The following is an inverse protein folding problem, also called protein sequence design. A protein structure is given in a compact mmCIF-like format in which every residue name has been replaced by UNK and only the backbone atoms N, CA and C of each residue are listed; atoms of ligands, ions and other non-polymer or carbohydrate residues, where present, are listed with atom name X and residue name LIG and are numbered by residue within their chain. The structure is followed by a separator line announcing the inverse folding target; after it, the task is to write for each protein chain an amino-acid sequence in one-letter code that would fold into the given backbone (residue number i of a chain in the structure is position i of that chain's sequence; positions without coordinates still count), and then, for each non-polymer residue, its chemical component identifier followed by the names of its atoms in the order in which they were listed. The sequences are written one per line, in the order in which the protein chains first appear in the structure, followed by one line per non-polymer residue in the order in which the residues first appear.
data_IF_902453443757
#
_entry.id   IF_902453443757
#
_cell.length_a   1.000
_cell.length_b   1.000
_cell.length_c   1.000
_cell.angle_alpha   90.00
_cell.angle_beta   90.00
_cell.angle_gamma   90.00
#
_symmetry.space_group_name_H-M   'P 1'
#
loop_
_entity.id
_entity.type
_entity.pdbx_description
1 polymer ?
#
# COMPACT_ATOMS: atom_id res chain seq x y z
N UNK A 1 -15.50 -9.40 -10.89
CA UNK A 1 -14.40 -8.72 -10.88
C UNK A 1 -14.12 -8.76 -9.08
N UNK A 2 -12.95 -9.35 -9.34
CA UNK A 2 -12.30 -9.35 -7.74
C UNK A 2 -10.93 -9.17 -7.66
N UNK A 3 -10.51 -9.26 -6.43
CA UNK A 3 -9.08 -9.13 -6.05
C UNK A 3 -8.63 -9.65 -5.09
N UNK A 4 -7.84 -11.08 -5.49
CA UNK A 4 -7.04 -12.27 -4.61
C UNK A 4 -5.65 -11.65 -4.14
N UNK A 5 -5.95 -11.96 -2.51
CA UNK A 5 -4.21 -11.39 -1.63
C UNK A 5 -3.80 -12.82 -1.38
N UNK A 6 -2.35 -12.97 -0.97
CA UNK A 6 -1.56 -14.07 -0.97
C UNK A 6 -0.47 -12.64 -0.16
N UNK A 7 -0.63 -13.56 1.22
CA UNK A 7 0.61 -12.99 2.44
C UNK A 7 2.06 -13.88 2.04
N UNK A 8 2.89 -13.33 1.04
CA UNK A 8 4.41 -13.85 1.55
C UNK A 8 4.61 -14.80 2.64
N UNK A 9 5.11 -15.70 3.34
CA UNK A 9 5.57 -16.39 3.77
C UNK A 9 6.80 -15.63 4.35
N UNK A 10 7.96 -15.40 3.46
CA UNK A 10 8.74 -15.44 3.67
C UNK A 10 8.67 -13.37 4.62
N UNK A 11 10.03 -13.31 5.54
CA UNK A 11 10.26 -11.69 6.08
C UNK A 11 11.01 -10.95 4.91
N UNK A 12 11.38 -9.80 4.84
CA UNK A 12 11.81 -9.24 3.71
C UNK A 12 12.87 -7.78 5.04
N UNK A 13 13.39 -7.79 4.28
CA UNK A 13 14.55 -6.27 4.95
C UNK A 13 14.09 -5.56 3.89
N UNK A 14 14.44 -3.72 4.80
CA UNK A 14 14.92 -2.94 3.70
C UNK A 14 16.03 -2.76 3.95
N UNK A 15 16.35 -1.47 3.57
CA UNK A 15 17.85 -1.15 3.34
C UNK A 15 18.46 -0.61 4.64
N UNK A 16 17.55 -0.26 6.02
CA UNK A 16 17.81 0.16 7.39
C UNK A 16 17.49 -1.36 7.83
N UNK A 17 17.67 -2.71 7.49
CA UNK A 17 17.45 -4.00 8.14
C UNK A 17 16.33 -4.27 8.73
N UNK A 18 15.09 -3.26 8.78
CA UNK A 18 13.58 -3.04 9.37
C UNK A 18 12.89 -4.75 8.49
N UNK A 19 12.25 -5.89 9.05
CA UNK A 19 11.69 -6.62 8.61
C UNK A 19 10.06 -5.97 8.15
N UNK A 20 9.66 -6.43 7.07
CA UNK A 20 8.40 -6.44 6.31
C UNK A 20 8.24 -7.57 5.90
N UNK A 21 6.34 -7.36 5.43
CA UNK A 21 5.76 -8.92 4.85
C UNK A 21 5.28 -7.99 3.36
N UNK A 22 5.45 -9.16 2.78
CA UNK A 22 5.08 -9.01 1.22
C UNK A 22 3.69 -9.51 1.02
N UNK A 23 2.70 -8.88 0.81
CA UNK A 23 1.64 -8.89 0.16
C UNK A 23 1.06 -9.25 -1.26
N UNK A 24 1.27 -10.16 -2.45
CA UNK A 24 0.80 -10.28 -3.41
C UNK A 24 -0.97 -10.14 -3.61
N UNK A 25 -0.98 -9.22 -4.90
CA UNK A 25 -2.64 -8.80 -5.36
C UNK A 25 -2.56 -9.31 -6.43
N UNK A 26 -3.22 -10.17 -6.87
CA UNK A 26 -3.87 -10.54 -8.15
C UNK A 26 -5.11 -9.87 -8.66
N UNK A 27 -5.32 -9.24 -9.37
CA UNK A 27 -6.87 -8.35 -9.86
C UNK A 27 -7.15 -9.14 -11.05
N UNK A 28 -8.19 -9.12 -11.27
CA UNK A 28 -9.18 -9.54 -12.82
C UNK A 28 -8.65 -8.52 -13.53
N UNK A 29 -8.53 -8.59 -14.88
CA UNK A 29 -8.02 -8.12 -15.83
C UNK A 29 -9.07 -6.79 -16.38
N UNK A 30 -8.80 -5.94 -16.70
CA UNK A 30 -9.65 -4.79 -17.39
C UNK A 30 -10.26 -4.94 -18.55
N UNK A 31 -11.27 -4.81 -18.80
CA UNK A 31 -12.20 -5.11 -20.41
C UNK A 31 -12.26 -6.57 -20.57
N UNK A 32 -12.77 -7.09 -19.53
CA UNK A 32 -13.39 -8.33 -19.43
C UNK A 32 -14.39 -8.38 -20.44
N UNK A 33 -15.01 -9.08 -20.71
CA UNK A 33 -16.69 -9.32 -21.84
C UNK A 33 -17.31 -9.00 -20.60
N UNK A 34 -17.54 -9.54 -19.11
CA UNK A 34 -18.96 -9.30 -19.03
C UNK A 34 -18.49 -8.25 -17.85
N UNK A 35 -17.54 -7.45 -17.89
CA UNK A 35 -17.80 -6.33 -16.94
C UNK A 35 -17.75 -4.57 -17.60
N UNK A 36 -18.74 -3.86 -16.63
CA UNK A 36 -18.99 -2.84 -17.08
C UNK A 36 -17.54 -1.78 -17.24
N UNK A 37 -17.16 -0.85 -17.77
CA UNK A 37 -16.35 0.11 -17.65
C UNK A 37 -15.81 0.42 -16.39
N UNK A 38 -17.19 0.95 -15.99
CA UNK A 38 -17.25 1.83 -14.46
C UNK A 38 -16.60 0.87 -13.46
N UNK A 39 -16.69 -0.35 -13.47
CA UNK A 39 -16.29 -1.69 -12.29
C UNK A 39 -14.81 -2.10 -12.54
N UNK A 40 -14.30 -1.81 -14.21
CA UNK A 40 -13.00 -1.91 -14.20
C UNK A 40 -11.83 -1.01 -13.64
N UNK A 41 -12.21 0.07 -13.64
CA UNK A 41 -12.14 1.39 -13.27
C UNK A 41 -11.90 1.24 -11.59
N UNK A 42 -12.53 1.37 -10.40
CA UNK A 42 -12.84 0.32 -9.45
C UNK A 42 -11.86 -0.06 -8.91
N UNK A 43 -11.68 -1.38 -9.52
CA UNK A 43 -10.83 -2.36 -9.50
C UNK A 43 -8.83 -1.52 -9.39
N UNK A 44 -9.00 -0.86 -10.59
CA UNK A 44 -7.67 -0.43 -10.80
C UNK A 44 -7.76 0.60 -9.70
N UNK A 45 -8.39 1.40 -9.42
CA UNK A 45 -8.12 2.34 -8.54
C UNK A 45 -7.96 2.22 -7.36
N UNK A 46 -8.61 0.83 -6.82
CA UNK A 46 -8.38 0.15 -5.52
C UNK A 46 -7.00 -0.48 -5.55
N UNK A 47 -6.72 -0.73 -6.34
CA UNK A 47 -5.07 -1.54 -6.62
C UNK A 47 -4.33 -0.60 -6.33
N UNK A 48 -4.31 1.08 -7.09
CA UNK A 48 -3.28 2.08 -7.02
C UNK A 48 -3.14 2.15 -5.28
N UNK A 49 -4.89 2.60 -5.11
CA UNK A 49 -4.52 2.97 -3.56
C UNK A 49 -3.94 2.12 -2.46
N UNK A 50 -3.91 0.81 -2.49
CA UNK A 50 -3.40 -0.53 -2.27
C UNK A 50 -2.02 -0.60 -1.75
N UNK A 51 -1.43 -0.74 -3.82
CA UNK A 51 -0.27 -1.18 -3.45
C UNK A 51 1.25 -0.50 -3.48
N UNK A 52 2.23 -1.16 -3.07
CA UNK A 52 3.40 0.17 -2.85
C UNK A 52 4.03 -0.07 -4.44
N UNK A 53 3.82 -1.30 -5.34
CA UNK A 53 4.17 -1.36 -6.31
C UNK A 53 3.19 -1.82 -7.28
N UNK A 54 2.84 -1.64 -8.72
CA UNK A 54 1.49 -1.77 -9.22
C UNK A 54 2.36 -2.30 -10.93
N UNK A 55 2.43 -3.60 -10.67
CA UNK A 55 2.26 -3.82 -12.14
C UNK A 55 1.21 -3.86 -12.79
N UNK A 56 1.55 -3.46 -14.05
CA UNK A 56 0.91 -2.89 -15.55
C UNK A 56 1.38 -4.79 -16.27
N UNK A 57 0.60 -5.26 -16.80
CA UNK A 57 0.73 -6.50 -17.89
C UNK A 57 -0.22 -6.22 -18.95
N UNK A 58 1.01 -6.13 -20.35
CA UNK A 58 0.25 -5.66 -21.13
C UNK A 58 1.02 -7.12 -22.33
N UNK A 59 0.26 -7.44 -23.21
CA UNK A 59 0.82 -8.40 -24.80
C UNK A 59 1.82 -7.44 -25.85
N UNK A 60 2.60 -8.03 -25.80
CA UNK A 60 3.58 -7.43 -27.08
C UNK A 60 4.03 -5.84 -26.53
N UNK A 61 5.31 -5.27 -27.54
CA UNK A 61 5.35 -3.55 -27.65
C UNK A 61 4.18 -3.03 -27.71
N UNK A 62 4.07 -1.98 -26.37
CA UNK A 62 3.00 -0.94 -26.87
C UNK A 62 3.29 0.08 -27.76
N UNK A 63 2.61 0.31 -28.49
CA UNK A 63 2.60 1.00 -29.46
C UNK A 63 1.54 2.75 -28.58
N UNK A 64 1.56 3.64 -29.24
CA UNK A 64 0.52 5.20 -28.45
C UNK A 64 -0.75 4.92 -28.58
N UNK A 65 -1.70 3.61 -29.41
CA UNK A 65 -2.82 3.54 -29.00
C UNK A 65 -3.16 3.30 -27.50
N UNK A 66 -2.14 1.99 -27.56
CA UNK A 66 -2.32 1.41 -26.25
C UNK A 66 -2.02 2.10 -25.02
N UNK A 67 -1.32 3.44 -24.82
CA UNK A 67 -0.92 4.02 -23.79
C UNK A 67 -2.21 4.88 -23.95
N UNK A 68 -2.98 5.58 -25.32
CA UNK A 68 -4.55 6.44 -25.35
C UNK A 68 -5.58 5.50 -24.13
N UNK A 69 -5.28 4.00 -24.74
CA UNK A 69 -6.08 2.91 -23.49
C UNK A 69 -5.65 2.78 -22.15
N UNK A 70 -4.96 3.97 -21.87
CA UNK A 70 -4.88 4.42 -20.56
C UNK A 70 -5.09 5.80 -20.00
N UNK A 71 -6.16 5.92 -20.32
CA UNK A 71 -6.95 7.09 -20.15
C UNK A 71 -7.46 7.09 -18.81
N UNK A 72 -7.90 5.69 -18.24
CA UNK A 72 -8.00 5.78 -16.87
C UNK A 72 -7.48 6.48 -15.56
N UNK A 73 -5.91 6.34 -16.20
CA UNK A 73 -5.00 6.66 -15.64
C UNK A 73 -4.96 8.23 -15.15
N UNK A 74 -5.20 9.10 -16.19
CA UNK A 74 -5.31 10.16 -16.25
C UNK A 74 -6.40 10.77 -15.47
N UNK A 75 -7.58 9.93 -15.23
CA UNK A 75 -8.80 10.07 -14.50
C UNK A 75 -8.48 9.81 -12.57
N UNK A 76 -7.61 9.26 -12.54
CA UNK A 76 -7.15 9.26 -11.23
C UNK A 76 -7.04 9.94 -10.11
N UNK A 77 -6.69 11.69 -10.80
CA UNK A 77 -6.82 12.89 -9.61
C UNK A 77 -8.20 13.22 -9.48
N UNK A 78 -9.19 12.26 -10.51
CA UNK A 78 -10.62 12.69 -9.99
C UNK A 78 -11.14 11.78 -9.72
N UNK A 79 -10.73 10.64 -9.20
CA UNK A 79 -11.34 9.18 -8.51
C UNK A 79 -10.67 9.42 -7.23
N UNK A 80 -9.33 9.93 -6.90
CA UNK A 80 -8.88 9.69 -5.19
C UNK A 80 -8.77 11.11 -4.49
N UNK A 81 -8.87 11.20 -3.60
CA UNK A 81 -8.81 12.50 -2.64
C UNK A 81 -7.43 12.26 -1.83
N UNK A 82 -6.34 12.81 -1.83
CA UNK A 82 -5.52 12.83 -1.29
C UNK A 82 -5.68 13.44 0.42
N UNK A 83 -6.21 14.65 0.36
CA UNK A 83 -6.26 15.59 1.42
C UNK A 83 -7.49 16.42 1.63
N UNK A 84 -7.79 16.26 2.89
CA UNK A 84 -9.20 16.82 3.10
C UNK A 84 -9.23 18.28 2.55
N UNK A 85 -8.40 19.35 2.90
CA UNK A 85 -8.31 20.14 3.40
C UNK A 85 -7.39 21.29 2.03
N UNK A 86 -7.37 20.43 0.65
CA UNK A 86 -6.28 21.44 -0.26
C UNK A 86 -6.83 21.26 -1.32
N UNK A 87 -6.46 22.84 -2.12
CA UNK A 87 -6.77 22.71 -3.61
C UNK A 87 -6.14 21.97 -4.44
N UNK A 88 -6.24 21.03 -5.75
CA UNK A 88 -5.96 20.25 -6.61
C UNK A 88 -4.53 21.11 -7.29
N UNK A 89 -3.57 21.07 -6.63
CA UNK A 89 -2.49 21.68 -7.27
C UNK A 89 -1.19 21.24 -6.95
N UNK A 90 -0.46 20.70 -6.16
CA UNK A 90 0.56 19.58 -5.44
C UNK A 90 0.32 18.20 -5.64
N UNK A 91 0.96 18.16 -7.12
CA UNK A 91 1.15 16.56 -7.59
C UNK A 91 2.28 16.43 -6.82
N UNK A 92 3.16 16.46 -6.36
CA UNK A 92 4.07 16.17 -5.55
C UNK A 92 3.51 15.11 -4.32
N UNK A 93 2.36 15.30 -3.57
CA UNK A 93 1.43 14.28 -2.96
C UNK A 93 1.07 13.18 -3.36
N UNK A 94 0.99 12.92 -4.73
CA UNK A 94 0.32 12.00 -5.30
C UNK A 94 1.67 11.41 -5.91
N UNK A 95 2.84 11.95 -6.36
CA UNK A 95 4.12 11.11 -6.00
C UNK A 95 4.46 10.00 -5.00
N UNK A 96 4.10 10.93 -3.53
CA UNK A 96 4.68 10.54 -2.70
C UNK A 96 3.58 9.05 -2.09
N UNK A 97 2.82 9.18 -2.83
CA UNK A 97 1.27 8.36 -2.06
C UNK A 97 1.02 7.14 -2.88
N UNK A 98 1.10 7.04 -4.38
CA UNK A 98 1.07 6.21 -5.25
C UNK A 98 2.53 5.27 -5.40
N UNK A 99 1.87 3.64 -6.14
CA UNK A 99 3.07 2.82 -6.07
C UNK A 99 3.71 3.13 -7.07
N UNK A 100 4.91 2.69 -7.12
CA UNK A 100 5.73 2.30 -8.45
C UNK A 100 5.08 1.76 -9.37
N UNK A 101 5.40 2.09 -10.20
CA UNK A 101 4.94 1.64 -11.39
C UNK A 101 5.84 1.28 -12.58
N UNK A 102 5.32 -0.33 -12.55
CA UNK A 102 6.13 -1.24 -13.57
C UNK A 102 5.11 -1.66 -14.62
N UNK A 103 5.70 -1.22 -15.87
CA UNK A 103 4.99 -2.39 -17.32
C UNK A 103 5.90 -3.09 -17.69
N UNK A 104 5.28 -4.22 -17.35
CA UNK A 104 5.18 -5.89 -17.68
C UNK A 104 5.01 -6.53 -19.36
N UNK A 105 5.72 -5.99 -20.39
CA UNK A 105 5.66 -6.32 -21.47
C UNK A 105 5.47 -8.29 -21.94
N UNK A 106 4.69 -8.76 -22.02
CA UNK A 106 4.38 -10.16 -22.32
C UNK A 106 4.78 -10.41 -23.71
N UNK A 107 5.30 -11.63 -24.17
CA UNK A 107 5.59 -12.37 -25.66
C UNK A 107 6.18 -11.50 -26.43
N UNK A 108 7.01 -10.95 -25.98
CA UNK A 108 7.82 -10.05 -26.83
C UNK A 108 9.22 -10.83 -27.31
N UNK A 109 9.00 -10.57 -28.22
CA UNK A 109 10.57 -11.03 -29.09
C UNK A 109 11.73 -9.78 -30.04
N UNK A 110 10.96 -8.84 -29.60
CA UNK A 110 12.04 -7.34 -30.16
C UNK A 110 12.71 -7.36 -28.98
N UNK A 111 14.07 -6.58 -29.32
CA UNK A 111 14.86 -6.22 -28.53
C UNK A 111 14.78 -4.48 -28.55
N UNK A 112 15.07 -3.54 -27.74
CA UNK A 112 14.94 -2.46 -27.35
C UNK A 112 15.66 -1.65 -28.62
N UNK A 113 14.99 -0.99 -29.69
CA UNK A 113 15.95 -0.07 -30.69
C UNK A 113 16.72 0.19 -30.33
N UNK A 114 17.70 0.88 -31.15
CA UNK A 114 19.24 1.02 -31.47
C UNK A 114 19.39 2.39 -30.59
N UNK A 115 20.05 2.58 -29.80
CA UNK A 115 20.02 3.74 -28.86
C UNK A 115 19.49 3.89 -27.85
N UNK A 116 18.62 2.56 -27.39
CA UNK A 116 18.22 2.12 -25.95
C UNK A 116 19.12 0.91 -25.31
N UNK A 117 19.16 1.22 -24.34
CA UNK A 117 19.83 -0.29 -23.30
C UNK A 117 18.74 -1.09 -23.05
N UNK A 118 18.15 -0.13 -22.44
CA UNK A 118 16.50 -0.82 -22.07
C UNK A 118 15.11 -0.60 -22.55
N UNK A 119 14.21 -1.57 -22.21
CA UNK A 119 12.93 -1.19 -22.55
C UNK A 119 12.51 0.08 -21.85
N UNK A 120 12.85 0.25 -20.36
CA UNK A 120 12.70 1.64 -20.40
C UNK A 120 13.22 3.32 -20.49
N UNK A 121 14.26 2.67 -21.44
CA UNK A 121 14.86 3.79 -21.90
C UNK A 121 13.94 4.30 -23.31
N UNK A 122 13.51 2.87 -23.59
CA UNK A 122 12.66 3.16 -25.06
C UNK A 122 12.04 3.71 -24.85
N UNK A 123 10.54 3.73 -23.41
CA UNK A 123 9.74 4.34 -22.75
C UNK A 123 9.52 5.74 -22.95
N UNK A 124 10.75 5.96 -22.02
CA UNK A 124 11.09 7.41 -21.51
C UNK A 124 11.20 8.43 -23.00
N UNK A 125 12.12 7.61 -23.78
CA UNK A 125 12.42 8.10 -25.05
C UNK A 125 11.18 8.38 -26.02
N UNK A 126 10.33 7.49 -26.09
CA UNK A 126 9.86 7.20 -27.80
C UNK A 126 7.91 7.29 -27.04
N UNK A 127 8.04 6.62 -25.88
CA UNK A 127 6.37 6.19 -25.43
C UNK A 127 6.03 6.97 -24.56
N UNK A 128 6.36 7.69 -23.42
CA UNK A 128 6.28 8.72 -22.55
C UNK A 128 6.85 9.79 -22.91
N UNK A 129 7.38 10.27 -24.17
CA UNK A 129 8.16 11.40 -24.36
C UNK A 129 6.76 12.43 -24.94
N UNK A 130 6.65 13.65 -23.93
CA UNK A 130 5.23 14.61 -23.81
C UNK A 130 5.98 15.31 -25.05
N UNK A 131 6.84 15.45 -25.47
CA UNK A 131 7.04 16.51 -26.48
C UNK A 131 7.37 16.22 -27.83
N UNK A 132 6.71 14.56 -28.18
CA UNK A 132 7.67 13.94 -29.81
C UNK A 132 6.59 14.57 -30.21
N UNK A 133 6.96 14.66 -31.14
CA UNK A 133 5.65 15.52 -32.60
C UNK A 133 4.91 14.17 -33.01
N UNK A 134 4.06 14.22 -33.40
CA UNK A 134 2.50 13.36 -33.49
C UNK A 134 1.98 12.85 -32.27
N UNK A 135 2.29 13.39 -31.13
CA UNK A 135 1.69 12.91 -30.08
C UNK A 135 0.07 13.28 -30.14
N UNK A 136 -1.06 12.46 -29.91
CA UNK A 136 -2.42 12.62 -29.81
C UNK A 136 -2.13 13.03 -27.83
N UNK A 137 -3.45 14.53 -28.03
CA UNK A 137 -3.36 14.97 -26.97
C UNK A 137 -3.90 14.21 -25.92
N UNK A 138 -4.62 12.98 -25.67
CA UNK A 138 -4.45 11.96 -24.52
C UNK A 138 -3.32 11.16 -24.70
N UNK A 139 -2.53 10.80 -25.23
CA UNK A 139 -1.18 10.17 -24.98
C UNK A 139 -0.22 10.98 -24.54
N UNK A 140 -0.37 11.89 -24.32
CA UNK A 140 0.47 13.17 -24.13
C UNK A 140 -0.13 13.13 -22.36
N UNK A 141 -1.54 13.60 -22.56
CA UNK A 141 -1.87 13.68 -20.97
C UNK A 141 -1.58 12.15 -20.36
N UNK A 142 -2.04 10.90 -20.47
CA UNK A 142 -1.44 9.71 -20.17
C UNK A 142 -0.29 10.04 -19.46
N UNK A 143 0.68 9.85 -20.71
CA UNK A 143 2.27 9.85 -20.30
C UNK A 143 2.63 10.86 -19.14
N UNK A 144 2.73 11.95 -18.96
CA UNK A 144 2.18 12.97 -17.80
C UNK A 144 1.46 12.78 -16.73
N UNK A 145 0.68 11.55 -16.56
CA UNK A 145 0.08 11.15 -15.30
C UNK A 145 0.99 10.20 -14.69
N UNK A 146 1.57 9.22 -15.64
CA UNK A 146 2.40 8.09 -14.96
C UNK A 146 3.27 8.81 -14.18
N UNK A 147 3.92 9.70 -15.39
CA UNK A 147 5.36 10.45 -14.77
C UNK A 147 4.93 10.72 -13.68
N UNK A 148 3.99 11.86 -13.55
CA UNK A 148 4.01 12.76 -12.29
C UNK A 148 3.41 12.28 -10.72
N UNK A 149 2.50 10.97 -11.57
CA UNK A 149 1.48 10.74 -10.51
C UNK A 149 1.57 9.48 -9.78
N UNK A 150 2.92 8.30 -10.24
CA UNK A 150 3.49 7.25 -9.76
C UNK A 150 5.09 7.67 -9.32
N UNK A 151 5.07 7.31 -7.87
CA UNK A 151 6.84 7.45 -7.20
C UNK A 151 7.73 6.86 -8.05
N UNK A 152 7.87 6.17 -9.42
CA UNK A 152 8.52 5.88 -10.13
C UNK A 152 8.35 4.87 -11.45
N UNK A 153 8.85 4.68 -12.28
CA UNK A 153 8.47 4.12 -13.62
C UNK A 153 9.92 2.76 -14.02
N UNK A 154 9.88 1.49 -14.19
CA UNK A 154 10.70 0.59 -14.92
C UNK A 154 9.71 0.20 -16.13
N UNK A 155 9.96 -0.60 -16.94
CA UNK A 155 9.67 -1.59 -18.06
C UNK A 155 10.35 -2.39 -18.21
N UNK A 156 9.87 -4.00 -18.43
CA UNK A 156 10.28 -5.47 -18.99
C UNK A 156 9.82 -5.35 -19.89
N UNK A 157 10.53 -6.64 -20.57
CA UNK A 157 10.12 -7.66 -21.34
C UNK A 157 10.36 -9.14 -21.23
N UNK A 158 9.15 -9.47 -21.29
CA UNK A 158 9.55 -11.65 -21.49
C UNK A 158 8.98 -12.21 -22.66
N UNK A 159 9.45 -12.61 -23.51
CA UNK A 159 9.46 -13.90 -24.49
C UNK A 159 8.59 -14.60 -23.62
N UNK A 160 8.14 -14.90 -25.10
CA UNK A 160 7.25 -15.95 -24.92
C UNK A 160 7.67 -17.55 -24.29
N UNK A 161 6.93 -17.73 -23.30
CA UNK A 161 7.23 -19.10 -22.14
C UNK A 161 7.52 -20.29 -23.40
N UNK A 162 6.74 -20.65 -24.33
CA UNK A 162 7.14 -21.65 -24.88
C UNK A 162 6.40 -21.50 -26.37
N UNK A 163 6.79 -21.89 -27.67
CA UNK A 163 5.47 -22.10 -29.04
C UNK A 163 4.60 -23.39 -28.45
N UNK A 164 4.73 -24.17 -27.88
CA UNK A 164 3.59 -25.01 -27.91
C UNK A 164 2.65 -24.94 -27.07
N UNK A 165 1.56 -24.63 -26.98
CA UNK A 165 0.59 -24.56 -25.87
C UNK A 165 0.12 -24.94 -25.05
N UNK A 166 0.53 -26.96 -25.33
CA UNK A 166 0.19 -27.62 -24.17
C UNK A 166 1.45 -27.40 -23.04
N UNK A 167 2.90 -26.93 -23.95
CA UNK A 167 3.43 -26.58 -22.52
C UNK A 167 3.22 -25.60 -21.61
N UNK A 168 2.47 -24.40 -22.68
CA UNK A 168 2.13 -22.91 -21.65
C UNK A 168 1.32 -23.49 -20.63
N UNK A 169 0.06 -24.28 -21.07
CA UNK A 169 -0.71 -24.69 -20.50
C UNK A 169 -0.27 -25.72 -18.83
N UNK A 170 0.68 -26.10 -19.17
CA UNK A 170 1.61 -26.79 -18.11
C UNK A 170 2.82 -26.43 -17.40
N UNK A 171 3.27 -25.61 -17.75
CA UNK A 171 4.26 -24.62 -17.08
C UNK A 171 4.70 -25.08 -15.81
N UNK A 172 3.69 -25.92 -14.73
CA UNK A 172 4.25 -26.33 -13.47
C UNK A 172 4.63 -27.51 -13.45
N UNK A 173 4.57 -28.37 -14.61
CA UNK A 173 4.88 -29.99 -14.96
C UNK A 173 6.24 -30.22 -14.93
N UNK A 174 6.70 -30.58 -14.16
CA UNK A 174 8.44 -31.57 -14.33
C UNK A 174 8.58 -31.83 -15.85
N UNK A 175 7.69 -32.65 -16.23
CA UNK A 175 8.00 -33.38 -17.67
C UNK A 175 7.59 -32.34 -19.00
N UNK A 176 7.56 -30.98 -18.70
CA UNK A 176 7.59 -29.74 -19.99
C UNK A 176 8.48 -28.63 -19.59
N UNK A 177 9.13 -28.75 -18.82
CA UNK A 177 10.39 -27.97 -18.15
C UNK A 177 11.20 -27.63 -19.14
N UNK A 178 11.97 -28.78 -19.51
CA UNK A 178 12.62 -29.11 -20.75
C UNK A 178 12.50 -27.68 -22.03
N UNK A 179 11.25 -27.92 -22.21
CA UNK A 179 10.87 -27.42 -22.93
C UNK A 179 10.36 -25.80 -23.23
N UNK A 180 10.30 -25.57 -22.12
CA UNK A 180 10.20 -24.26 -21.65
C UNK A 180 11.10 -23.26 -22.01
N UNK A 181 10.88 -22.14 -22.76
CA UNK A 181 12.13 -21.04 -23.53
C UNK A 181 13.29 -20.91 -22.04
N UNK A 182 14.25 -21.30 -22.08
CA UNK A 182 15.51 -20.51 -21.40
C UNK A 182 15.21 -19.31 -21.06
N UNK A 183 15.07 -18.41 -22.08
CA UNK A 183 15.50 -16.54 -21.82
C UNK A 183 14.20 -16.65 -21.53
N UNK A 184 12.74 -17.07 -21.35
CA UNK A 184 11.95 -16.83 -20.63
C UNK A 184 12.22 -17.13 -19.15
N UNK A 185 12.79 -18.16 -19.12
CA UNK A 185 13.58 -18.33 -17.43
C UNK A 185 14.09 -17.37 -17.01
N UNK A 186 15.38 -17.14 -17.69
CA UNK A 186 16.29 -16.12 -17.00
C UNK A 186 15.84 -14.88 -17.36
N UNK A 187 14.92 -14.07 -17.87
CA UNK A 187 14.26 -12.76 -17.86
C UNK A 187 13.56 -13.11 -16.79
N UNK A 188 12.64 -14.08 -16.45
CA UNK A 188 11.60 -13.67 -15.27
C UNK A 188 12.63 -13.93 -13.71
N UNK A 189 13.69 -14.45 -13.66
CA UNK A 189 14.03 -14.69 -12.35
C UNK A 189 15.05 -13.46 -12.46
N UNK A 190 16.05 -12.20 -13.54
CA UNK A 190 16.29 -11.10 -13.75
C UNK A 190 14.78 -10.13 -13.00
N UNK A 191 13.82 -10.25 -13.62
CA UNK A 191 12.64 -9.29 -12.87
C UNK A 191 12.15 -9.71 -12.37
N UNK A 192 12.47 -10.98 -11.21
CA UNK A 192 12.28 -10.66 -9.95
C UNK A 192 13.31 -10.66 -9.01
N UNK A 193 14.67 -10.36 -9.68
CA UNK A 193 15.72 -9.62 -9.30
C UNK A 193 15.41 -8.27 -8.79
N UNK A 194 15.26 -7.41 -9.94
CA UNK A 194 14.80 -6.20 -10.00
C UNK A 194 13.60 -6.13 -8.57
N UNK A 195 12.60 -6.61 -8.77
CA UNK A 195 11.23 -6.30 -7.86
C UNK A 195 11.47 -6.37 -6.47
N UNK A 196 13.01 -7.29 -6.38
CA UNK A 196 13.08 -7.18 -4.62
C UNK A 196 13.72 -6.67 -4.35
N UNK A 197 14.42 -5.65 -5.41
CA UNK A 197 15.36 -4.09 -5.22
C UNK A 197 14.04 -3.07 -5.12
N UNK A 198 13.11 -3.36 -5.39
CA UNK A 198 12.60 -2.40 -5.22
C UNK A 198 11.41 -2.35 -3.93
N UNK A 199 11.29 -3.79 -3.61
CA UNK A 199 10.32 -4.05 -2.49
C UNK A 199 10.66 -2.98 -1.06
N UNK A 200 9.12 -2.39 -0.86
CA UNK A 200 9.44 -1.46 0.37
C UNK A 200 8.02 -1.90 0.70
N UNK A 201 7.97 -1.40 2.29
CA UNK A 201 6.94 -0.92 2.90
C UNK A 201 6.23 -0.26 2.94
N UNK A 202 4.74 -0.25 2.26
CA UNK A 202 3.51 0.47 1.90
C UNK A 202 3.58 1.96 2.74
N UNK A 203 3.96 2.98 2.43
CA UNK A 203 3.93 4.26 3.38
C UNK A 203 2.29 4.43 3.55
N UNK A 204 2.28 5.40 4.34
CA UNK A 204 0.84 6.22 4.52
C UNK A 204 1.13 7.45 4.22
N UNK A 205 -0.29 8.34 4.32
CA UNK A 205 0.24 9.88 3.65
C UNK A 205 0.81 10.60 4.44
N UNK A 206 0.76 9.67 5.91
CA UNK A 206 2.04 10.91 6.97
C UNK A 206 3.23 10.40 6.36
N UNK A 207 4.32 11.55 6.40
CA UNK A 207 5.53 10.82 6.30
C UNK A 207 6.16 9.98 7.82
N UNK A 208 6.54 9.29 7.25
CA UNK A 208 7.42 8.32 8.48
C UNK A 208 6.59 7.38 9.22
N UNK A 209 5.50 7.23 8.62
CA UNK A 209 3.92 6.16 9.35
C UNK A 209 4.28 5.39 7.79
N UNK A 210 3.78 3.82 8.34
CA UNK A 210 3.93 2.70 7.17
C UNK A 210 2.60 2.15 7.30
N UNK A 211 2.00 1.87 6.65
CA UNK A 211 0.81 0.57 6.61
C UNK A 211 0.78 -0.66 7.19
N UNK A 212 0.44 -1.21 8.39
CA UNK A 212 1.03 -2.22 8.86
C UNK A 212 -0.65 -3.43 8.02
N UNK A 213 -0.24 -4.65 8.27
CA UNK A 213 -1.10 -5.56 8.05
C UNK A 213 -2.90 -5.36 8.68
N UNK A 214 -3.04 -5.03 9.59
CA UNK A 214 -4.01 -4.63 10.54
C UNK A 214 -4.53 -3.08 9.36
N UNK A 215 -3.49 -2.45 9.25
CA UNK A 215 -3.82 -1.05 8.24
C UNK A 215 -4.29 -1.37 7.24
N UNK A 216 -3.81 -2.47 6.46
CA UNK A 216 -4.11 -2.85 5.63
C UNK A 216 -5.45 -2.95 5.31
N UNK A 217 -6.16 -4.14 6.19
CA UNK A 217 -7.47 -4.80 6.42
C UNK A 217 -8.22 -3.24 6.28
N UNK A 218 -8.41 -2.66 7.35
CA UNK A 218 -9.09 -1.09 7.77
C UNK A 218 -9.29 -0.27 6.52
N UNK A 219 -7.82 0.04 5.71
CA UNK A 219 -7.76 0.18 4.28
C UNK A 219 -8.85 -0.38 3.47
N UNK A 220 -8.65 -1.23 3.17
CA UNK A 220 -9.67 -2.43 2.04
C UNK A 220 -11.19 -1.93 2.48
N UNK A 221 -11.24 -1.77 3.38
CA UNK A 221 -12.81 -1.70 4.09
C UNK A 221 -13.54 -0.37 3.66
N UNK A 222 -12.47 0.48 4.23
CA UNK A 222 -12.60 2.19 3.99
C UNK A 222 -12.71 2.34 2.33
N UNK A 223 -11.53 1.73 1.51
CA UNK A 223 -11.89 2.16 0.57
C UNK A 223 -13.03 1.58 -0.32
N UNK A 224 -13.38 0.07 -0.27
CA UNK A 224 -14.31 -0.52 -0.81
C UNK A 224 -15.72 -0.09 -0.92
N UNK A 225 -15.70 0.09 0.45
CA UNK A 225 -17.18 1.15 1.48
C UNK A 225 -17.17 2.37 -0.02
N UNK A 226 -16.44 3.30 0.15
CA UNK A 226 -16.23 4.20 -0.69
C UNK A 226 -16.46 4.23 -1.56
N UNK A 227 -15.69 3.38 -2.88
CA UNK A 227 -15.89 3.03 -3.84
C UNK A 227 -17.37 2.10 -4.72
N UNK A 228 -18.09 1.97 -3.90
CA UNK A 228 -19.37 1.12 -4.11
C UNK A 228 -20.43 2.25 -3.67
N UNK A 229 -20.21 3.56 -2.78
CA UNK A 229 -21.33 4.64 -2.48
C UNK A 229 -21.42 5.41 -3.68
N UNK A 230 -22.71 5.76 -3.83
CA UNK A 230 -23.04 6.26 -5.14
C UNK A 230 -22.44 8.01 -4.90
N UNK A 231 -21.43 8.39 -5.77
CA UNK A 231 -20.98 9.79 -5.79
C UNK A 231 -19.58 10.06 -4.95
N UNK A 232 -19.68 9.06 -4.04
CA UNK A 232 -18.09 9.62 -3.22
C UNK A 232 -17.14 8.81 -3.96
N UNK A 233 -16.18 9.70 -3.23
CA UNK A 233 -14.33 9.66 -3.92
C UNK A 233 -13.84 9.58 -2.54
N UNK A 234 -12.81 8.19 -2.68
CA UNK A 234 -12.27 7.67 -1.31
C UNK A 234 -11.14 9.35 -1.21
N UNK A 235 -11.38 9.14 -0.14
CA UNK A 235 -10.23 10.61 0.31
C UNK A 235 -9.03 9.35 1.05
N UNK A 236 -7.77 9.37 0.96
CA UNK A 236 -6.53 8.77 1.71
C UNK A 236 -6.01 8.96 2.96
N UNK A 237 -6.04 10.25 3.43
CA UNK A 237 -6.25 10.98 4.60
C UNK A 237 -7.13 10.24 5.54
N UNK A 238 -8.23 10.90 5.06
CA UNK A 238 -9.60 10.32 5.89
C UNK A 238 -9.40 9.20 6.19
N UNK A 239 -9.13 8.08 5.03
CA UNK A 239 -9.25 6.43 5.45
C UNK A 239 -7.90 6.42 6.82
N UNK A 240 -7.30 6.86 6.35
CA UNK A 240 -5.87 6.80 7.67
C UNK A 240 -6.16 6.97 9.06
N UNK A 241 -6.90 8.58 8.91
CA UNK A 241 -7.30 9.47 10.13
C UNK A 241 -8.30 8.65 11.03
N UNK A 242 -9.04 7.70 9.98
CA UNK A 242 -9.99 6.82 10.48
C UNK A 242 -9.70 6.15 11.24
N UNK A 243 -8.33 5.23 10.73
CA UNK A 243 -7.94 3.85 10.98
C UNK A 243 -7.14 4.42 12.36
N UNK A 244 -6.13 5.43 12.36
CA UNK A 244 -5.50 5.71 13.69
C UNK A 244 -6.43 5.82 14.46
N UNK A 245 -7.59 6.73 14.70
CA UNK A 245 -8.46 7.35 15.59
C UNK A 245 -9.26 5.95 16.14
N UNK A 246 -9.43 4.97 15.48
CA UNK A 246 -10.40 3.63 15.99
C UNK A 246 -9.54 3.17 16.67
N UNK A 247 -7.80 2.48 16.40
CA UNK A 247 -6.79 1.77 16.84
C UNK A 247 -6.23 2.58 17.98
N UNK A 248 -5.70 3.77 17.84
CA UNK A 248 -5.61 4.92 19.17
C UNK A 248 -6.55 4.72 20.04
N UNK A 249 -8.05 4.75 20.14
CA UNK A 249 -8.54 4.78 20.66
C UNK A 249 -8.75 3.64 21.69
N UNK A 250 -9.03 2.01 20.58
CA UNK A 250 -9.25 0.61 21.41
C UNK A 250 -7.73 0.37 22.39
N UNK A 251 -6.86 0.89 21.99
CA UNK A 251 -5.30 0.97 22.70
C UNK A 251 -5.63 1.61 23.57
N UNK A 252 -6.09 2.69 23.92
CA UNK A 252 -6.29 3.34 24.89
C UNK A 252 -7.28 3.05 26.20
N UNK A 253 -8.67 2.46 25.72
CA UNK A 253 -9.71 1.70 26.26
C UNK A 253 -8.80 0.26 27.00
N UNK A 254 -8.06 -0.61 26.42
CA UNK A 254 -7.25 -1.74 26.67
C UNK A 254 -6.39 -1.19 27.46
N UNK A 255 -5.50 0.11 27.68
CA UNK A 255 -4.66 0.38 28.63
C UNK A 255 -4.75 1.01 30.02
N UNK A 256 -6.45 1.11 29.93
CA UNK A 256 -6.88 1.55 30.97
C UNK A 256 -7.54 0.36 31.65
N UNK A 257 -8.00 -1.13 31.05
CA UNK A 257 -7.77 -1.85 31.38
C UNK A 257 -6.95 -2.73 32.57
N UNK A 258 -5.61 -2.79 31.66
CA UNK A 258 -4.46 -2.89 32.59
C UNK A 258 -4.22 -2.07 33.39
N UNK A 259 -4.64 -1.02 33.45
CA UNK A 259 -4.16 -0.14 34.85
C UNK A 259 -5.24 -0.23 36.04
N UNK A 260 -6.12 -0.62 35.46
CA UNK A 260 -7.77 -0.90 36.58
C UNK A 260 -7.18 -2.50 37.22
N UNK A 261 -6.94 -2.95 36.28
CA UNK A 261 -6.82 -4.47 36.76
C UNK A 261 -5.36 -4.74 37.79
N UNK A 262 -4.00 -3.86 37.41
CA UNK A 262 -2.88 -3.87 37.95
C UNK A 262 -3.20 -2.97 39.48
N UNK A 263 -4.05 -1.98 39.66
CA UNK A 263 -4.43 -1.50 40.57
C UNK A 263 -4.85 -2.21 41.63
N UNK A 264 -6.04 -2.65 41.00
CA UNK A 264 -7.03 -3.93 41.90
C UNK A 264 -6.10 -5.11 42.56
N UNK A 265 -5.19 -5.50 41.65
CA UNK A 265 -3.96 -6.53 41.95
C UNK A 265 -3.39 -6.14 43.10
N UNK A 266 -2.94 -5.02 43.37
CA UNK A 266 -1.86 -4.35 44.55
C UNK A 266 -2.62 -3.78 45.30
N UNK A 267 -3.80 -3.30 45.46
CA UNK A 267 -4.32 -2.23 46.65
C UNK A 267 -5.79 -2.58 46.92
N UNK A 268 -6.38 -3.45 45.77
CA UNK A 268 -8.01 -3.87 46.54
C UNK A 268 -8.44 -3.90 47.96
N UNK A 269 -7.71 -5.26 48.45
CA UNK A 269 -7.63 -5.27 49.64
C UNK A 269 -6.77 -4.61 50.82
N UNK A 270 -6.12 -3.66 50.12
CA UNK A 270 -5.75 -2.82 51.19
C UNK A 270 -6.02 -1.53 51.26
N UNK A 271 -6.93 -1.00 50.67
CA UNK A 271 -7.83 0.19 50.84
C UNK A 271 -8.67 0.23 52.48
N UNK A 272 -8.39 0.97 53.36
CA UNK A 272 -7.64 2.16 53.10
C UNK A 272 -5.88 2.08 53.40
N UNK A 273 -5.18 2.41 52.56
CA UNK A 273 -3.74 2.21 52.53
C UNK A 273 -3.02 3.49 52.90
N UNK A 274 -1.97 3.69 53.28
CA UNK A 274 -0.95 4.43 53.42
C UNK A 274 -0.49 5.04 51.80
N UNK A 275 -0.49 6.27 51.84
CA UNK A 275 -0.41 7.57 50.71
C UNK A 275 0.91 6.91 49.17
N UNK A 276 2.01 6.02 50.07
CA UNK A 276 3.45 6.03 49.61
C UNK A 276 2.73 4.41 48.62
N UNK A 277 2.40 3.45 49.33
CA UNK A 277 1.93 2.82 49.35
C UNK A 277 1.16 2.76 48.03
N UNK A 278 0.08 3.49 47.84
CA UNK A 278 -1.06 3.73 46.69
C UNK A 278 -0.15 4.76 45.36
N UNK A 279 0.57 5.19 46.05
CA UNK A 279 1.25 6.27 44.67
C UNK A 279 2.91 4.88 44.46
N UNK A 280 2.82 3.54 44.68
CA UNK A 280 4.19 3.21 44.16
C UNK A 280 3.08 2.17 43.04
N UNK A 281 1.78 1.83 43.79
CA UNK A 281 0.83 1.28 42.93
C UNK A 281 0.30 2.00 41.42
N UNK A 282 0.26 2.69 41.89
CA UNK A 282 -0.19 4.12 40.91
C UNK A 282 1.17 3.99 39.51
N UNK A 283 2.53 4.09 40.15
CA UNK A 283 3.20 4.21 39.14
C UNK A 283 3.64 3.04 38.43
N UNK A 284 3.89 2.17 39.06
CA UNK A 284 3.72 0.74 38.65
C UNK A 284 2.54 0.24 37.41
N UNK A 285 1.46 0.84 37.72
CA UNK A 285 0.01 0.48 36.89
C UNK A 285 0.25 1.16 35.47
N UNK A 286 0.78 2.31 35.77
CA UNK A 286 1.24 3.56 34.81
C UNK A 286 2.16 2.99 33.90
N UNK A 287 3.39 2.38 34.41
CA UNK A 287 4.28 2.33 33.68
C UNK A 287 4.24 1.23 32.66
N UNK A 288 3.43 0.34 32.92
CA UNK A 288 2.91 -0.98 32.21
C UNK A 288 2.01 -0.49 31.26
N UNK A 289 1.33 0.10 31.55
CA UNK A 289 -0.30 1.38 30.86
C UNK A 289 0.61 1.56 29.85
N UNK A 290 1.29 2.17 29.79
CA UNK A 290 1.83 3.21 28.45
C UNK A 290 3.13 2.19 27.87
N UNK A 291 4.06 1.46 28.76
CA UNK A 291 4.71 0.14 27.84
C UNK A 291 4.01 -0.93 26.72
N UNK A 292 2.17 -0.80 26.99
CA UNK A 292 1.70 -1.24 26.28
C UNK A 292 1.20 -0.30 25.43
N UNK A 293 0.72 0.65 25.32
CA UNK A 293 0.13 1.52 24.47
C UNK A 293 1.14 1.93 23.31
N UNK A 294 2.56 2.16 23.57
CA UNK A 294 4.00 2.01 23.15
C UNK A 294 3.88 1.19 22.29
N UNK A 295 3.89 -0.31 22.52
CA UNK A 295 4.13 -1.40 21.72
C UNK A 295 2.93 -1.58 20.77
N UNK A 296 1.82 -0.85 20.90
CA UNK A 296 0.83 -1.41 19.96
C UNK A 296 0.26 -0.15 19.23
N UNK A 297 0.84 1.40 19.28
CA UNK A 297 1.10 2.62 18.64
C UNK A 297 2.57 3.08 18.06
N UNK A 298 3.29 1.78 18.01
CA UNK A 298 4.62 2.06 17.72
C UNK A 298 4.96 2.44 16.02
N UNK A 299 4.04 1.69 15.14
CA UNK A 299 3.59 2.27 13.55
C UNK A 299 3.11 3.81 13.40
N UNK A 300 2.86 4.23 14.35
CA UNK A 300 2.47 5.94 14.42
C UNK A 300 3.19 6.67 14.75
N UNK A 301 3.25 8.17 14.09
CA UNK A 301 4.28 9.18 14.29
C UNK A 301 3.55 9.55 15.95
N UNK A 302 4.26 10.26 16.66
CA UNK A 302 4.00 10.83 18.45
C UNK A 302 3.28 12.11 18.07
N UNK A 303 3.09 12.88 16.82
CA UNK A 303 1.84 13.46 16.38
C UNK A 303 0.64 12.89 16.61
N UNK A 304 0.17 11.95 15.51
CA UNK A 304 -0.79 10.84 15.65
C UNK A 304 -1.64 10.35 17.01
N UNK A 305 -0.05 10.12 17.83
CA UNK A 305 -0.51 9.53 19.28
C UNK A 305 -0.75 10.13 20.77
N UNK A 306 -0.24 11.73 20.57
CA UNK A 306 0.23 12.79 21.44
C UNK A 306 -0.98 12.96 21.96
N UNK A 307 -2.25 12.88 21.50
CA UNK A 307 -3.59 13.58 21.71
C UNK A 307 -4.28 12.06 23.18
N UNK A 308 -3.96 10.76 22.26
CA UNK A 308 -4.06 9.65 23.34
C UNK A 308 -3.42 9.72 24.53
N UNK A 309 -2.45 9.74 23.84
CA UNK A 309 -0.94 9.96 24.72
C UNK A 309 -1.79 10.61 26.17
N UNK A 310 -1.35 12.10 26.02
CA UNK A 310 -2.17 13.24 26.96
C UNK A 310 -3.35 12.45 27.82
N UNK A 311 -4.64 12.01 26.90
CA UNK A 311 -6.03 11.67 27.88
C UNK A 311 -5.31 10.51 28.74
N UNK A 312 -4.22 9.44 28.57
CA UNK A 312 -3.70 8.48 29.88
C UNK A 312 -3.08 9.05 30.43
N UNK A 313 -2.17 10.58 30.25
CA UNK A 313 -1.18 10.73 30.97
C UNK A 313 -1.78 11.41 31.97
N UNK A 314 -3.09 12.10 31.78
CA UNK A 314 -3.62 13.70 32.24
C UNK A 314 -3.38 12.94 33.76
N UNK A 315 -2.87 13.86 34.87
CA UNK A 315 -2.32 13.17 36.12
C UNK A 315 -4.13 13.13 36.80
N UNK A 316 -4.29 12.22 37.50
CA UNK A 316 -5.60 12.28 38.37
C UNK A 316 -6.72 11.31 37.12
N UNK A 317 -6.50 11.17 35.95
CA UNK A 317 -7.86 10.33 35.38
C UNK A 317 -8.34 9.73 35.85
N UNK A 318 -6.88 8.24 35.68
CA UNK A 318 -7.09 7.05 35.65
C UNK A 318 -7.01 6.56 36.74
N UNK A 319 -6.18 7.19 38.33
CA UNK A 319 -6.69 7.45 40.06
C UNK A 319 -7.33 7.64 40.34
N UNK A 320 -8.27 9.13 40.10
CA UNK A 320 -9.46 9.56 40.71
C UNK A 320 -10.58 8.32 39.88
N UNK A 321 -10.41 8.13 38.40
CA UNK A 321 -11.48 7.08 38.03
C UNK A 321 -11.62 5.62 39.40
N UNK A 322 -10.11 5.48 39.29
CA UNK A 322 -9.92 4.48 39.74
C UNK A 322 -11.00 4.05 41.59
N UNK A 323 -10.46 5.36 42.05
CA UNK A 323 -10.76 5.84 43.26
C UNK A 323 -12.45 5.98 43.53
N UNK A 324 -13.01 6.58 42.24
CA UNK A 324 -14.28 6.84 42.20
C UNK A 324 -15.32 5.18 42.02
N UNK A 325 -14.67 4.29 41.56
CA UNK A 325 -14.92 2.86 41.41
C UNK A 325 -15.16 2.06 42.52
N UNK A 326 -14.18 2.49 43.03
CA UNK A 326 -13.90 1.55 44.50
C UNK A 326 -13.52 1.70 46.17
#
# INVERSE_FOLDING_TARGET
MGIWLWVVPEKFKDSTGREFTVVLMDSEGIDAVSSKQSDDHRIFTLLVLLSSIMIYNSAGVPNRSDLEGLDFIVKLSDRIQLHTKQQPTDDQHFYEAFPYFVWLLRDVMLYPPTGCKTFKDYFIKYLLNCEAEGNTEKARKTAESILKYFSGFDAFSLPPPAYDPKVIRNLNDEKVKSQVNPAFLKETEDFKAVLHSKLSPKKSINKGEFVTGEALAALIQLFVEALNTPGAIPNVQNAWDTFVQTKCSEVLADALKVYEKEMTSLVANKIPCEADLLRSAHDNAMQKCLEMFRNETFSFSIKSVDKYLKKLTVSNGALSNYLNHN
#
